data_IF_648483466098
#
_entry.id   IF_648483466098
#
_cell.length_a   1.000
_cell.length_b   1.000
_cell.length_c   1.000
_cell.angle_alpha   90.00
_cell.angle_beta   90.00
_cell.angle_gamma   90.00
#
_symmetry.space_group_name_H-M   'P 1'
#
loop_
_entity.id
_entity.type
_entity.pdbx_description
1 polymer ?
#
# COMPACT_ATOMS: atom_id res chain seq x y z
N UNK A 1 37.68 -26.59 10.55
CA UNK A 1 36.72 -28.01 10.93
C UNK A 1 35.00 -27.92 11.39
N UNK A 2 34.82 -27.18 12.39
CA UNK A 2 33.67 -26.53 12.69
C UNK A 2 32.63 -26.23 11.79
N UNK A 3 33.44 -25.05 11.28
CA UNK A 3 32.08 -24.51 9.81
C UNK A 3 32.15 -25.73 8.86
N UNK A 4 33.09 -26.12 7.95
CA UNK A 4 33.31 -27.69 7.44
C UNK A 4 32.13 -28.31 7.82
N UNK A 5 31.89 -28.74 8.88
CA UNK A 5 31.13 -30.12 9.31
C UNK A 5 29.39 -29.45 9.36
N UNK A 6 29.30 -27.76 10.16
CA UNK A 6 28.11 -27.14 9.66
C UNK A 6 27.55 -27.27 8.20
N UNK A 7 28.71 -27.27 7.37
CA UNK A 7 28.25 -26.80 5.73
C UNK A 7 28.15 -28.35 4.82
N UNK A 8 28.19 -29.44 5.58
CA UNK A 8 28.49 -31.01 5.26
C UNK A 8 29.60 -30.94 3.77
N UNK A 9 30.73 -30.06 4.19
CA UNK A 9 31.39 -30.28 3.24
C UNK A 9 32.85 -30.58 3.71
N UNK A 10 33.86 -31.07 3.18
CA UNK A 10 35.56 -31.52 3.91
C UNK A 10 36.17 -29.86 4.03
N UNK A 11 36.70 -29.71 5.39
CA UNK A 11 37.35 -28.86 5.39
C UNK A 11 38.70 -28.49 4.10
N UNK A 12 39.31 -29.35 3.40
CA UNK A 12 39.76 -28.39 2.08
C UNK A 12 38.88 -27.87 0.90
N UNK A 13 37.87 -28.44 1.00
CA UNK A 13 37.16 -27.83 -0.21
C UNK A 13 36.24 -26.56 0.25
N UNK A 14 36.30 -25.93 1.39
CA UNK A 14 35.63 -24.69 1.94
C UNK A 14 36.80 -24.21 2.04
N UNK A 15 37.88 -24.35 2.49
CA UNK A 15 39.23 -23.50 2.48
C UNK A 15 39.68 -23.31 1.02
N UNK A 16 39.92 -24.22 -0.06
CA UNK A 16 39.76 -23.79 -1.33
C UNK A 16 38.72 -23.06 -1.69
N UNK A 17 37.44 -23.11 -1.08
CA UNK A 17 36.21 -22.44 -2.00
C UNK A 17 36.72 -20.36 -1.38
N UNK A 18 37.11 -20.35 -0.31
CA UNK A 18 37.77 -19.47 0.28
C UNK A 18 38.41 -18.51 -0.25
N UNK A 19 40.22 -19.41 -0.58
CA UNK A 19 40.98 -18.94 -1.21
C UNK A 19 40.41 -18.81 -2.84
N UNK A 20 39.70 -18.84 -3.66
CA UNK A 20 39.25 -18.94 -4.64
C UNK A 20 38.20 -17.29 -4.58
N UNK A 21 37.48 -17.10 -3.95
CA UNK A 21 36.58 -15.95 -3.29
C UNK A 21 38.13 -15.02 -3.34
N UNK A 22 38.73 -14.93 -2.58
CA UNK A 22 40.01 -14.04 -2.05
C UNK A 22 40.64 -13.40 -2.93
N UNK A 23 40.66 -14.77 -4.32
CA UNK A 23 41.69 -14.73 -5.38
C UNK A 23 40.96 -13.47 -6.43
N UNK A 24 39.63 -13.73 -6.54
CA UNK A 24 39.02 -13.27 -7.55
C UNK A 24 38.56 -11.64 -6.81
N UNK A 25 38.74 -11.44 -6.04
CA UNK A 25 38.22 -10.05 -5.17
C UNK A 25 39.68 -9.46 -5.21
N UNK A 26 40.77 -10.24 -4.83
CA UNK A 26 42.06 -8.85 -5.23
C UNK A 26 42.28 -8.81 -3.51
N UNK A 27 41.47 -9.47 -2.55
CA UNK A 27 41.63 -9.07 -1.07
C UNK A 27 41.48 -10.32 -0.49
N UNK A 28 42.45 -10.16 0.82
CA UNK A 28 42.37 -11.52 1.70
C UNK A 28 41.11 -10.99 2.77
N UNK A 29 40.06 -12.01 2.80
CA UNK A 29 39.39 -12.02 4.01
C UNK A 29 39.21 -12.68 5.34
N UNK A 30 40.76 -13.46 5.15
CA UNK A 30 40.63 -13.72 6.78
C UNK A 30 42.58 -13.57 7.10
N UNK A 31 42.60 -13.57 8.15
CA UNK A 31 44.17 -13.30 8.86
C UNK A 31 44.45 -14.47 9.92
N UNK A 32 45.67 -14.55 9.72
CA UNK A 32 45.88 -15.63 10.86
C UNK A 32 46.26 -14.61 12.22
N UNK A 33 45.69 -15.01 13.15
CA UNK A 33 45.84 -14.13 14.39
C UNK A 33 46.26 -15.45 15.62
N UNK A 34 47.69 -15.80 15.57
CA UNK A 34 48.12 -16.68 16.41
C UNK A 34 47.66 -18.21 16.20
N UNK A 35 47.14 -18.73 17.13
CA UNK A 35 46.60 -20.51 16.48
C UNK A 35 45.35 -20.26 15.66
N UNK A 36 44.60 -18.65 15.96
CA UNK A 36 42.92 -18.82 15.26
C UNK A 36 43.00 -17.87 13.72
N UNK A 37 41.44 -17.97 12.91
CA UNK A 37 41.92 -17.09 12.28
C UNK A 37 40.43 -16.13 12.69
N UNK A 38 41.19 -15.16 12.21
CA UNK A 38 39.96 -13.40 12.07
C UNK A 38 39.59 -12.61 10.55
N UNK A 39 39.01 -12.65 10.92
CA UNK A 39 38.53 -11.72 9.57
C UNK A 39 39.13 -10.41 9.35
N UNK A 40 39.75 -9.66 8.20
CA UNK A 40 40.39 -8.46 7.93
C UNK A 40 39.38 -7.75 8.05
N UNK A 41 39.80 -6.19 7.93
CA UNK A 41 39.35 -5.05 7.78
C UNK A 41 38.21 -5.57 6.96
N UNK A 42 38.74 -5.86 5.53
CA UNK A 42 37.94 -6.14 4.28
C UNK A 42 36.85 -7.30 4.28
N UNK A 43 37.24 -8.61 5.01
CA UNK A 43 36.38 -9.81 5.60
C UNK A 43 35.38 -9.79 6.65
N UNK A 44 35.49 -8.09 7.06
CA UNK A 44 34.21 -7.72 8.40
C UNK A 44 33.46 -7.24 7.57
N UNK A 45 33.62 -6.31 6.56
CA UNK A 45 33.05 -5.51 5.18
C UNK A 45 32.24 -6.69 4.53
N UNK A 46 32.91 -7.13 4.00
CA UNK A 46 32.18 -8.53 3.47
C UNK A 46 31.26 -9.46 3.88
N UNK A 47 31.45 -9.72 5.39
CA UNK A 47 30.91 -11.03 5.61
C UNK A 47 29.29 -9.47 6.22
N UNK A 48 29.36 -8.47 6.45
CA UNK A 48 28.49 -8.08 7.06
C UNK A 48 27.21 -8.04 5.67
N UNK A 49 28.01 -7.43 4.52
CA UNK A 49 26.74 -7.81 3.07
C UNK A 49 26.50 -8.86 3.25
N UNK A 50 27.48 -9.89 3.09
CA UNK A 50 26.94 -11.30 2.57
C UNK A 50 26.02 -11.86 3.53
N UNK A 51 25.56 -11.27 4.79
CA UNK A 51 24.72 -11.56 5.97
C UNK A 51 23.98 -11.27 5.56
N UNK A 52 23.58 -9.95 5.40
CA UNK A 52 22.25 -8.95 4.60
C UNK A 52 21.53 -9.59 3.05
N UNK A 53 22.22 -9.53 2.51
CA UNK A 53 21.96 -10.35 1.05
C UNK A 53 21.79 -11.73 1.80
N UNK A 54 22.52 -13.02 2.28
CA UNK A 54 21.43 -14.02 3.04
C UNK A 54 20.25 -14.26 3.49
N UNK A 55 20.05 -13.24 4.43
CA UNK A 55 19.16 -12.99 4.96
C UNK A 55 17.99 -12.39 4.44
N UNK A 56 17.98 -11.81 3.23
CA UNK A 56 17.08 -11.09 2.23
C UNK A 56 16.80 -12.33 1.52
N UNK A 57 17.43 -12.82 0.66
CA UNK A 57 17.65 -14.33 0.43
C UNK A 57 16.55 -15.25 0.84
N UNK A 58 16.64 -15.57 2.16
CA UNK A 58 15.84 -16.49 3.10
C UNK A 58 14.65 -16.02 2.93
N UNK A 59 14.48 -14.75 3.71
CA UNK A 59 13.21 -14.37 3.51
C UNK A 59 12.34 -14.44 2.21
N UNK A 60 12.85 -13.89 1.34
CA UNK A 60 12.53 -13.95 0.15
C UNK A 60 12.16 -15.69 -0.74
N UNK A 61 13.09 -16.88 -0.04
CA UNK A 61 12.70 -18.23 -0.28
C UNK A 61 11.38 -18.30 0.43
N UNK A 62 10.98 -18.08 1.85
CA UNK A 62 10.13 -18.61 2.88
C UNK A 62 9.10 -17.63 2.19
N UNK A 63 8.90 -16.46 2.20
CA UNK A 63 7.88 -15.83 1.15
C UNK A 63 7.21 -16.69 0.14
N UNK A 64 8.16 -16.76 -0.44
CA UNK A 64 7.57 -18.25 -1.97
C UNK A 64 6.88 -19.04 -1.26
N UNK A 65 7.55 -19.85 0.20
CA UNK A 65 7.16 -21.08 0.64
C UNK A 65 5.25 -20.93 0.99
N UNK A 66 5.44 -19.81 1.94
CA UNK A 66 4.21 -19.78 2.12
C UNK A 66 3.14 -19.48 1.49
N UNK A 67 3.56 -18.42 0.37
CA UNK A 67 2.49 -18.13 -0.99
C UNK A 67 2.36 -19.65 -1.53
N UNK A 68 3.32 -20.58 -1.88
CA UNK A 68 2.31 -21.57 -2.59
C UNK A 68 1.60 -22.32 -1.52
N UNK A 69 1.34 -21.92 -0.43
CA UNK A 69 0.21 -22.77 0.37
C UNK A 69 -0.61 -21.35 0.48
N UNK A 70 -0.86 -21.19 0.11
CA UNK A 70 -1.57 -19.84 0.50
C UNK A 70 -1.76 -18.82 1.42
N UNK A 71 -0.42 -18.70 1.91
CA UNK A 71 -0.62 -18.22 3.23
C UNK A 71 0.57 -16.95 2.74
N UNK A 72 1.00 -16.19 3.84
CA UNK A 72 1.81 -15.22 3.84
C UNK A 72 1.21 -13.86 3.95
N UNK A 73 1.36 -12.96 3.37
CA UNK A 73 1.31 -11.45 3.24
C UNK A 73 0.69 -11.00 2.76
N UNK A 74 -0.43 -10.37 2.78
CA UNK A 74 -1.25 -9.77 1.46
C UNK A 74 -0.91 -8.23 1.51
N UNK A 75 -0.99 -7.56 0.60
CA UNK A 75 -0.77 -5.97 0.75
C UNK A 75 -2.08 -4.84 0.26
N UNK A 76 -2.39 -4.59 1.11
CA UNK A 76 -4.00 -3.77 0.59
C UNK A 76 -3.89 -2.40 0.56
N UNK A 77 -4.22 -1.58 -0.25
CA UNK A 77 -4.61 -0.66 -0.56
C UNK A 77 -6.14 0.26 -0.42
N UNK A 78 -6.32 1.46 0.35
CA UNK A 78 -8.01 1.63 0.23
C UNK A 78 -8.23 3.08 0.35
N UNK A 79 -8.73 3.62 0.40
CA UNK A 79 -9.05 4.84 0.56
C UNK A 79 -9.94 5.12 1.99
N UNK A 80 -9.34 6.05 3.00
CA UNK A 80 -9.40 6.19 4.60
C UNK A 80 -10.66 5.72 4.85
N UNK A 81 -11.40 6.24 3.90
CA UNK A 81 -13.00 6.29 4.80
C UNK A 81 -13.10 4.54 4.22
N UNK A 82 -13.18 3.78 3.92
CA UNK A 82 -13.44 2.55 3.71
C UNK A 82 -12.69 1.57 5.03
N UNK A 83 -11.28 2.05 5.66
CA UNK A 83 -10.76 1.85 6.45
C UNK A 83 -11.89 2.16 8.02
N UNK A 84 -12.71 2.50 7.96
CA UNK A 84 -13.40 2.75 9.58
C UNK A 84 -14.44 1.69 9.57
N UNK A 85 -15.02 0.61 8.68
CA UNK A 85 -15.45 -0.39 8.58
C UNK A 85 -15.40 -1.23 7.76
N UNK A 86 -15.48 -0.92 6.14
CA UNK A 86 -15.39 -1.91 4.91
C UNK A 86 -14.90 -3.21 5.16
N UNK A 87 -13.28 -2.35 5.28
CA UNK A 87 -12.20 -3.00 5.31
C UNK A 87 -11.89 -4.64 6.24
N UNK A 88 -12.02 -3.65 7.62
CA UNK A 88 -11.40 -4.43 8.45
C UNK A 88 -12.84 -5.78 8.73
N UNK A 89 -14.10 -5.20 8.17
CA UNK A 89 -15.33 -6.49 7.89
C UNK A 89 -14.79 -7.64 6.87
N UNK A 90 -14.23 -7.26 6.04
CA UNK A 90 -13.77 -8.17 5.09
C UNK A 90 -12.62 -8.51 5.40
N UNK A 91 -11.78 -8.30 5.80
CA UNK A 91 -10.29 -8.88 6.33
C UNK A 91 -10.92 -9.94 7.58
N UNK A 92 -11.79 -9.17 8.89
CA UNK A 92 -11.88 -10.14 9.63
C UNK A 92 -12.88 -11.54 9.12
N UNK A 93 -13.82 -11.62 8.10
CA UNK A 93 -14.22 -12.40 7.15
C UNK A 93 -13.53 -13.35 6.89
N UNK A 94 -12.72 -12.82 6.06
CA UNK A 94 -11.39 -13.78 5.17
C UNK A 94 -10.77 -14.91 6.46
N UNK A 95 -10.35 -13.68 7.41
CA UNK A 95 -9.06 -14.49 8.20
C UNK A 95 -9.88 -15.61 9.06
N UNK A 96 -11.21 -15.78 9.34
CA UNK A 96 -12.29 -16.72 9.87
C UNK A 96 -12.41 -17.75 9.18
N UNK A 97 -12.71 -17.57 7.56
CA UNK A 97 -12.99 -18.83 6.56
C UNK A 97 -11.36 -19.14 6.43
N UNK A 98 -10.24 -18.76 7.08
CA UNK A 98 -8.66 -19.39 6.69
C UNK A 98 -8.08 -19.55 7.93
N UNK A 99 -9.20 -20.11 8.40
CA UNK A 99 -8.84 -19.77 10.59
C UNK A 99 -7.58 -21.25 10.12
N UNK A 100 -6.13 -20.93 10.76
CA UNK A 100 -5.29 -22.02 10.63
C UNK A 100 -4.59 -21.72 9.54
N UNK A 101 -4.64 -20.69 8.68
CA UNK A 101 -3.44 -20.42 8.06
C UNK A 101 -2.99 -19.17 8.41
N UNK A 102 -1.25 -19.15 8.50
CA UNK A 102 -0.77 -18.03 8.64
C UNK A 102 -0.85 -16.74 7.66
N UNK A 103 -1.39 -16.02 7.93
CA UNK A 103 -1.92 -14.81 6.75
C UNK A 103 -1.93 -13.02 7.28
N UNK A 104 -1.04 -12.41 6.99
CA UNK A 104 -1.05 -11.37 7.41
C UNK A 104 -1.44 -10.19 6.45
N UNK A 105 -1.68 -8.98 6.49
CA UNK A 105 -1.76 -7.70 5.96
C UNK A 105 -0.83 -6.34 6.19
N UNK A 106 -0.18 -6.23 5.21
CA UNK A 106 -0.07 -4.71 5.00
C UNK A 106 -1.26 -3.92 4.28
N UNK A 107 -1.63 -3.12 5.86
CA UNK A 107 -2.87 -1.79 5.47
C UNK A 107 -1.89 -0.33 4.84
N UNK A 108 -1.93 -0.06 3.58
CA UNK A 108 -1.93 1.18 2.79
C UNK A 108 -2.95 2.08 2.85
N UNK A 109 -3.24 3.30 3.11
CA UNK A 109 -4.29 4.20 3.40
C UNK A 109 -3.67 5.31 3.81
N UNK A 110 -2.32 5.86 3.90
CA UNK A 110 -2.18 7.03 4.43
C UNK A 110 -1.83 7.55 3.05
N UNK A 111 -2.49 9.27 2.89
CA UNK A 111 -2.55 10.11 1.61
C UNK A 111 -2.65 8.86 0.01
N UNK A 112 -3.43 8.13 0.52
CA UNK A 112 -3.77 7.73 -1.08
C UNK A 112 -5.21 8.09 -1.49
N UNK A 113 -5.01 8.15 -2.31
CA UNK A 113 -6.14 8.44 -3.57
C UNK A 113 -6.93 7.30 -4.48
N UNK A 114 -7.72 7.11 -4.95
CA UNK A 114 -7.96 5.99 -5.88
C UNK A 114 -7.05 6.05 -7.38
N UNK A 115 -7.01 6.93 -7.46
CA UNK A 115 -5.29 7.06 -8.87
C UNK A 115 -4.07 6.37 -8.32
N UNK A 116 -3.84 6.85 -7.34
CA UNK A 116 -2.58 6.41 -6.31
C UNK A 116 -2.73 4.40 -6.27
N UNK A 117 -3.63 4.29 -5.89
CA UNK A 117 -4.00 2.89 -5.64
C UNK A 117 -4.30 1.96 -7.09
N UNK A 118 -4.29 2.51 -8.26
CA UNK A 118 -4.62 2.08 -9.50
C UNK A 118 -3.14 1.93 -9.87
N UNK A 119 -2.41 2.86 -9.55
CA UNK A 119 -0.79 3.11 -9.73
C UNK A 119 -0.09 2.15 -9.46
N UNK A 120 -0.44 2.09 -8.45
CA UNK A 120 0.49 0.47 -7.06
C UNK A 120 0.59 -0.24 -7.54
N UNK A 121 -1.49 -0.77 -8.10
CA UNK A 121 -1.85 -2.02 -8.17
C UNK A 121 -1.07 -2.44 -10.25
N UNK A 122 -0.81 -1.59 -10.60
CA UNK A 122 -0.36 -1.69 -11.86
C UNK A 122 1.13 -2.12 -12.21
N UNK A 123 1.69 -1.52 -10.85
CA UNK A 123 3.21 -1.76 -10.68
C UNK A 123 3.41 -2.78 -9.63
N UNK A 124 2.14 -3.89 -9.00
CA UNK A 124 2.38 -4.58 -8.61
C UNK A 124 2.91 -4.35 -6.87
N UNK A 125 3.00 -3.34 -6.40
CA UNK A 125 3.07 -2.90 -5.40
C UNK A 125 2.00 -3.27 -4.17
N UNK A 126 0.60 -3.15 -4.57
CA UNK A 126 -0.44 -3.65 -3.74
C UNK A 126 -0.43 -5.02 -4.76
N UNK A 127 -1.51 -5.97 -4.26
CA UNK A 127 -2.01 -6.90 -4.03
C UNK A 127 -3.84 -6.95 -4.57
N UNK A 128 -4.27 -6.05 -3.41
CA UNK A 128 -6.20 -5.38 -3.53
C UNK A 128 -6.07 -4.15 -3.06
N UNK A 129 -7.07 -3.44 -3.80
CA UNK A 129 -7.30 -2.30 -3.69
C UNK A 129 -8.64 -1.77 -3.64
N UNK A 130 -8.96 -1.03 -2.47
CA UNK A 130 -10.32 -1.09 -2.22
C UNK A 130 -10.69 0.61 -2.62
N UNK A 131 -11.40 1.00 -3.60
CA UNK A 131 -11.40 2.24 -4.07
C UNK A 131 -12.54 2.30 -4.97
N UNK A 132 -13.27 3.54 -5.54
CA UNK A 132 -14.00 4.10 -6.35
C UNK A 132 -13.68 3.22 -7.79
N UNK A 133 -14.68 3.32 -8.59
CA UNK A 133 -14.32 2.48 -9.88
C UNK A 133 -13.82 3.38 -10.78
N UNK A 134 -13.47 3.25 -11.76
CA UNK A 134 -12.79 3.86 -12.77
C UNK A 134 -12.77 3.56 -14.08
N UNK A 135 -13.52 3.79 -15.12
CA UNK A 135 -14.10 3.49 -16.17
C UNK A 135 -12.82 2.84 -17.15
N UNK A 136 -11.92 3.60 -17.39
CA UNK A 136 -10.51 3.24 -18.62
C UNK A 136 -9.48 3.20 -17.78
N UNK A 137 -9.62 1.70 -17.11
CA UNK A 137 -8.81 1.12 -16.27
C UNK A 137 -8.68 -0.14 -16.73
N UNK A 138 -7.96 -0.78 -17.81
CA UNK A 138 -8.48 -2.45 -18.79
C UNK A 138 -7.25 -3.70 -18.37
N UNK A 139 -6.74 -3.10 -17.08
CA UNK A 139 -5.83 -3.63 -16.69
C UNK A 139 -6.02 -4.30 -15.43
N UNK A 140 -7.28 -3.49 -15.00
CA UNK A 140 -7.91 -3.71 -13.33
C UNK A 140 -9.36 -4.32 -13.34
N UNK A 141 -9.13 -5.41 -12.82
CA UNK A 141 -11.06 -5.83 -12.84
C UNK A 141 -11.44 -4.96 -11.42
N UNK A 142 -12.63 -4.42 -11.71
CA UNK A 142 -13.69 -4.13 -10.53
C UNK A 142 -14.55 -5.00 -10.12
N UNK A 143 -14.70 -5.12 -8.46
CA UNK A 143 -15.50 -6.02 -8.27
C UNK A 143 -16.37 -5.11 -7.45
N UNK A 144 -17.43 -4.89 -7.30
CA UNK A 144 -18.23 -4.19 -6.38
C UNK A 144 -18.93 -4.61 -5.16
N UNK A 145 -18.10 -4.37 -3.80
CA UNK A 145 -18.49 -4.87 -2.62
C UNK A 145 -19.21 -3.68 -1.78
N UNK A 146 -19.39 -2.50 -2.22
CA UNK A 146 -20.07 -1.83 -0.89
C UNK A 146 -20.97 -0.69 -2.17
N UNK A 147 -21.57 0.27 -1.58
CA UNK A 147 -22.46 1.30 -2.12
C UNK A 147 -22.48 2.45 -1.13
N UNK A 148 -22.22 3.55 -1.62
CA UNK A 148 -22.11 4.47 -0.42
C UNK A 148 -22.60 5.50 -1.17
N UNK A 149 -23.57 6.31 -0.25
CA UNK A 149 -24.50 7.40 -0.94
C UNK A 149 -23.68 8.83 -0.97
N UNK A 150 -24.11 9.32 -2.11
CA UNK A 150 -23.17 10.89 -1.81
C UNK A 150 -24.45 12.12 -1.13
N UNK A 151 -23.79 12.79 -0.59
CA UNK A 151 -24.54 14.10 0.06
C UNK A 151 -24.45 15.04 0.02
N UNK A 152 -24.58 16.15 0.02
CA UNK A 152 -24.36 17.16 -0.13
C UNK A 152 -24.63 17.40 1.10
N UNK A 153 -23.16 18.48 1.71
CA UNK A 153 -23.33 18.96 3.58
C UNK A 153 -23.33 20.35 3.40
N UNK A 154 -23.77 21.15 4.29
CA UNK A 154 -24.05 22.34 4.21
C UNK A 154 -24.55 22.84 6.13
N UNK A 155 -23.90 23.73 6.36
CA UNK A 155 -24.03 24.91 7.32
C UNK A 155 -24.96 24.35 8.18
N UNK A 156 -25.79 24.36 9.67
CA UNK A 156 -26.91 24.59 9.89
C UNK A 156 -28.17 25.42 9.35
N UNK A 157 -27.22 26.63 9.65
CA UNK A 157 -28.58 28.03 8.96
C UNK A 157 -28.16 27.94 7.59
N UNK A 158 -27.98 27.91 6.81
CA UNK A 158 -27.88 27.30 5.23
C UNK A 158 -29.44 27.12 4.84
N UNK A 159 -29.90 27.77 3.61
CA UNK A 159 -31.34 27.64 3.04
C UNK A 159 -31.66 26.34 2.47
N UNK A 160 -30.61 25.85 2.14
CA UNK A 160 -30.88 23.87 2.10
C UNK A 160 -30.85 23.26 3.07
N UNK A 161 -30.60 23.66 4.43
CA UNK A 161 -30.30 22.79 5.63
C UNK A 161 -31.90 21.86 5.78
N UNK A 162 -32.82 22.81 5.68
CA UNK A 162 -33.78 22.58 5.83
C UNK A 162 -34.71 21.22 4.93
N UNK A 163 -34.19 20.74 4.10
CA UNK A 163 -34.50 20.24 3.02
C UNK A 163 -33.93 18.64 3.21
N UNK A 164 -34.79 17.74 3.04
CA UNK A 164 -34.65 16.07 2.89
C UNK A 164 -33.76 15.84 1.78
N UNK A 165 -34.20 15.97 0.26
CA UNK A 165 -33.96 16.02 -1.01
C UNK A 165 -33.73 17.32 -1.22
N UNK A 166 -32.11 17.22 -2.06
CA UNK A 166 -31.62 18.54 -2.85
C UNK A 166 -31.71 17.91 -4.58
N UNK A 167 -32.13 18.87 -5.42
CA UNK A 167 -31.69 18.90 -6.90
C UNK A 167 -30.51 19.41 -7.01
N UNK A 168 -29.64 18.48 -7.37
CA UNK A 168 -28.13 19.08 -7.78
C UNK A 168 -27.93 20.67 -8.55
N UNK A 169 -29.32 21.29 -9.06
CA UNK A 169 -29.45 22.29 -9.52
C UNK A 169 -29.57 23.50 -8.50
N UNK A 170 -30.28 22.89 -7.33
CA UNK A 170 -30.37 23.97 -6.43
C UNK A 170 -28.98 24.24 -5.82
N UNK A 171 -27.79 23.58 -5.64
CA UNK A 171 -26.60 24.00 -5.33
C UNK A 171 -25.86 24.81 -5.90
N UNK A 172 -26.19 25.28 -7.20
CA UNK A 172 -24.97 25.89 -8.27
C UNK A 172 -25.09 26.93 -7.57
N UNK A 173 -26.15 28.15 -7.10
CA UNK A 173 -26.20 29.46 -6.45
C UNK A 173 -25.20 29.58 -5.54
N UNK A 174 -24.38 28.43 -5.04
CA UNK A 174 -23.80 28.67 -4.11
C UNK A 174 -22.28 28.59 -4.15
N UNK A 175 -21.30 29.06 -3.31
CA UNK A 175 -19.91 28.77 -3.54
C UNK A 175 -19.57 26.80 -2.90
N UNK A 176 -19.01 26.00 -4.01
CA UNK A 176 -18.82 24.45 -3.17
C UNK A 176 -17.57 24.51 -3.08
N UNK A 177 -17.01 23.11 -1.89
CA UNK A 177 -15.99 22.75 -1.83
C UNK A 177 -15.94 21.72 -1.86
N UNK A 178 -15.05 21.08 -3.02
CA UNK A 178 -14.97 20.23 -3.88
C UNK A 178 -13.83 19.39 -4.10
N UNK A 179 -13.51 18.24 -4.06
CA UNK A 179 -12.95 16.97 -3.77
C UNK A 179 -11.39 17.68 -4.98
N UNK A 180 -10.11 17.09 -4.86
CA UNK A 180 -9.13 17.56 -5.81
C UNK A 180 -9.30 15.99 -6.93
N UNK A 181 -8.84 16.89 -8.49
CA UNK A 181 -8.89 15.87 -9.69
C UNK A 181 -8.68 14.07 -9.45
N UNK A 182 -7.62 14.12 -8.52
CA UNK A 182 -7.25 12.55 -8.31
C UNK A 182 -7.89 11.83 -7.08
N UNK A 183 -9.02 12.08 -6.70
CA UNK A 183 -10.23 11.97 -6.02
C UNK A 183 -10.85 10.94 -7.33
N UNK A 184 -11.64 9.91 -6.81
CA UNK A 184 -12.43 8.99 -7.14
C UNK A 184 -14.10 9.62 -6.98
N UNK A 185 -14.09 10.32 -6.22
CA UNK A 185 -15.32 11.11 -5.77
C UNK A 185 -15.22 12.03 -6.84
N UNK A 186 -14.61 13.24 -7.17
CA UNK A 186 -14.38 14.13 -8.47
C UNK A 186 -14.87 13.72 -9.27
N UNK A 187 -14.19 12.35 -10.07
CA UNK A 187 -15.02 12.39 -11.18
C UNK A 187 -16.49 11.99 -10.83
N UNK A 188 -17.06 11.31 -9.79
CA UNK A 188 -17.88 10.90 -10.25
C UNK A 188 -19.00 12.42 -9.85
N UNK A 189 -18.82 13.40 -8.70
CA UNK A 189 -19.26 14.49 -8.81
C UNK A 189 -19.10 15.08 -10.04
N UNK A 190 -18.06 15.55 -11.13
CA UNK A 190 -17.70 16.00 -12.26
C UNK A 190 -18.93 15.76 -13.03
N UNK A 191 -19.28 14.36 -13.52
CA UNK A 191 -20.23 13.32 -14.40
C UNK A 191 -21.65 13.90 -13.56
N UNK A 192 -22.03 13.91 -12.56
CA UNK A 192 -23.38 14.09 -11.85
C UNK A 192 -23.65 16.04 -12.71
N UNK A 193 -22.81 16.42 -11.95
CA UNK A 193 -22.63 18.01 -13.07
C UNK A 193 -22.84 17.76 -14.44
N UNK A 194 -22.02 17.16 -15.14
CA UNK A 194 -22.58 17.18 -16.63
C UNK A 194 -23.57 16.79 -17.26
N UNK A 195 -24.01 15.62 -16.46
CA UNK A 195 -25.62 15.27 -16.77
C UNK A 195 -26.38 16.61 -16.70
N UNK A 196 -26.43 17.36 -16.31
CA UNK A 196 -27.52 18.88 -16.30
C UNK A 196 -26.90 19.86 -16.92
N UNK A 197 -25.44 19.59 -17.62
CA UNK A 197 -25.00 21.15 -18.78
C UNK A 197 -24.43 21.99 -17.30
N UNK A 198 -24.14 21.82 -16.16
CA UNK A 198 -23.84 22.81 -15.03
C UNK A 198 -22.48 22.63 -14.48
N UNK A 199 -22.03 23.63 -14.13
CA UNK A 199 -20.06 23.70 -13.28
C UNK A 199 -20.94 24.50 -11.66
N UNK A 200 -20.01 24.12 -10.96
CA UNK A 200 -19.75 24.95 -9.35
C UNK A 200 -19.55 25.76 -9.55
N UNK A 201 -19.33 27.12 -8.93
CA UNK A 201 -18.60 28.04 -8.35
C UNK A 201 -17.72 27.04 -7.03
N UNK A 202 -16.50 26.44 -8.11
CA UNK A 202 -15.39 25.95 -6.69
C UNK A 202 -14.86 27.00 -5.94
N UNK A 203 -14.80 26.93 -4.95
CA UNK A 203 -13.98 28.03 -3.94
C UNK A 203 -12.87 27.05 -3.09
N UNK A 204 -12.94 25.58 -3.00
CA UNK A 204 -11.84 25.03 -2.10
C UNK A 204 -11.94 23.18 -3.02
N UNK A 205 -10.69 23.22 -3.01
CA UNK A 205 -10.44 21.89 -3.80
C UNK A 205 -9.64 21.27 -2.18
N UNK A 206 -10.42 20.02 -1.90
CA UNK A 206 -9.46 19.31 -0.59
C UNK A 206 -9.32 17.92 -1.13
N UNK A 207 -8.67 17.14 -0.01
CA UNK A 207 -8.47 15.08 -0.55
C UNK A 207 -9.48 14.69 0.32
N UNK A 208 -10.05 15.04 1.56
CA UNK A 208 -10.26 14.38 3.13
C UNK A 208 -11.90 14.70 3.27
N UNK A 209 -13.09 13.86 2.97
CA UNK A 209 -13.94 14.63 3.63
C UNK A 209 -14.14 15.53 5.17
N UNK A 210 -13.60 14.70 5.70
CA UNK A 210 -13.41 15.76 7.35
C UNK A 210 -13.03 16.66 7.24
N UNK A 211 -12.16 17.02 6.50
CA UNK A 211 -11.56 18.31 5.96
C UNK A 211 -12.66 19.14 5.50
N UNK A 212 -13.42 18.67 4.24
CA UNK A 212 -14.32 19.28 3.73
C UNK A 212 -15.20 19.73 5.17
N UNK A 213 -15.91 18.68 5.70
CA UNK A 213 -16.92 18.88 6.75
C UNK A 213 -16.26 19.98 7.78
N UNK A 214 -14.97 20.30 8.20
CA UNK A 214 -14.73 21.15 8.80
C UNK A 214 -14.43 22.98 8.47
N UNK A 215 -14.49 22.74 7.02
CA UNK A 215 -14.31 23.82 6.23
C UNK A 215 -16.40 24.49 6.48
N UNK A 216 -17.03 23.01 6.06
CA UNK A 216 -18.63 23.51 6.05
C UNK A 216 -19.24 24.38 7.38
N UNK A 217 -18.36 23.35 8.07
CA UNK A 217 -19.08 23.78 9.34
C UNK A 217 -18.48 25.47 10.11
N UNK A 218 -17.91 25.84 9.55
CA UNK A 218 -17.29 27.49 9.46
C UNK A 218 -17.70 28.08 8.56
N UNK A 219 -18.39 27.82 7.49
CA UNK A 219 -19.15 28.65 6.98
C UNK A 219 -18.32 28.93 5.69
N UNK A 220 -17.71 28.11 4.86
CA UNK A 220 -16.71 28.41 3.78
C UNK A 220 -17.48 27.39 2.58
N UNK A 221 -18.54 26.92 2.63
CA UNK A 221 -18.90 26.67 1.60
C UNK A 221 -20.32 25.98 1.84
#
# INVERSE_FOLDING_TARGET
TKAADMLAITQPTLSHAIYAMEEELGVKLFEKNGRNVSLTKYGKVFFADAQDILTRLDASVNSLKLAGRGEGQIDIAFLRTLGTDVVPKLIRGFLNENAGKQIDFNLYCDRVLTGDILTGLKEKKYDIGFCSKFDDEPLIEFIPVAKQDLVVIVPPDHPLAEKEEVHLTETLPYKQIIFKKRSGLRHIIDELFEQINAYPEVSYEIEEDQVAAGFVANGFG
#
